data_IF_958399090748
#
_entry.id   IF_958399090748
#
_cell.length_a   1.000
_cell.length_b   1.000
_cell.length_c   1.000
_cell.angle_alpha   90.00
_cell.angle_beta   90.00
_cell.angle_gamma   90.00
#
_symmetry.space_group_name_H-M   'P 1'
#
loop_
_entity.id
_entity.type
_entity.pdbx_description
1 polymer ?
#
# COMPACT_ATOMS: atom_id res chain seq x y z
N UNK A 1 6.19 -34.20 1.00
CA UNK A 1 5.27 -32.97 0.67
C UNK A 1 6.06 -32.15 1.78
N UNK A 2 6.36 -30.83 1.49
CA UNK A 2 6.51 -29.69 2.50
C UNK A 2 5.35 -29.24 3.61
N UNK A 3 5.28 -29.48 4.66
CA UNK A 3 4.33 -29.07 5.16
C UNK A 3 4.35 -27.50 5.41
N UNK A 4 2.86 -26.43 5.29
CA UNK A 4 2.99 -25.42 5.39
C UNK A 4 2.48 -24.92 7.02
N UNK A 5 1.82 -25.67 7.61
CA UNK A 5 1.42 -25.56 8.75
C UNK A 5 2.28 -24.57 9.79
N UNK A 6 1.93 -23.58 10.45
CA UNK A 6 3.03 -22.73 11.82
C UNK A 6 2.84 -21.24 11.05
N UNK A 7 3.72 -20.87 12.38
CA UNK A 7 3.93 -19.79 12.32
C UNK A 7 4.87 -18.96 11.65
N UNK A 8 5.26 -17.60 10.97
CA UNK A 8 5.90 -17.79 10.49
C UNK A 8 6.12 -15.97 10.67
N UNK A 9 7.63 -15.59 10.18
CA UNK A 9 8.16 -13.94 10.58
C UNK A 9 8.69 -13.94 9.38
N UNK A 10 9.23 -13.01 8.23
CA UNK A 10 9.69 -12.91 7.45
C UNK A 10 10.27 -11.13 7.31
N UNK A 11 10.69 -10.91 5.94
CA UNK A 11 11.18 -9.91 5.67
C UNK A 11 10.80 -9.55 3.68
N UNK A 12 10.85 -8.37 3.54
CA UNK A 12 10.28 -8.28 2.42
C UNK A 12 10.54 -6.65 1.39
N UNK A 13 10.77 -6.81 0.17
CA UNK A 13 11.51 -5.64 -0.23
C UNK A 13 10.63 -5.81 -1.48
N UNK A 14 10.28 -4.31 -2.31
CA UNK A 14 9.70 -4.27 -3.32
C UNK A 14 9.41 -2.60 -4.31
N UNK A 15 8.63 -2.57 -5.05
CA UNK A 15 8.55 -1.54 -5.76
C UNK A 15 6.82 -1.54 -5.90
N UNK A 16 6.76 -0.39 -5.55
CA UNK A 16 5.10 0.54 -6.47
C UNK A 16 4.72 1.33 -6.79
N UNK A 17 3.62 0.95 -7.19
CA UNK A 17 3.12 2.44 -8.30
C UNK A 17 1.33 2.84 -8.16
N UNK A 18 1.38 3.81 -7.70
CA UNK A 18 -0.07 4.38 -7.55
C UNK A 18 -0.69 5.58 -8.42
N UNK A 19 -2.00 5.63 -8.43
CA UNK A 19 -2.81 6.62 -9.26
C UNK A 19 -3.21 7.48 -8.35
N UNK A 20 -3.17 8.49 -7.99
CA UNK A 20 -4.15 9.27 -7.36
C UNK A 20 -4.67 10.48 -8.37
N UNK A 21 -6.07 10.83 -7.80
CA UNK A 21 -6.79 11.45 -8.35
C UNK A 21 -7.70 12.28 -7.51
N UNK A 22 -7.14 13.78 -7.67
CA UNK A 22 -7.29 14.83 -6.80
C UNK A 22 -8.58 15.96 -7.41
N UNK A 23 -9.54 16.15 -7.24
CA UNK A 23 -10.08 16.87 -7.23
C UNK A 23 -10.65 18.11 -6.74
N UNK A 24 -10.58 19.18 -7.35
CA UNK A 24 -10.63 21.02 -6.77
C UNK A 24 -11.64 21.47 -7.66
N UNK A 25 -12.75 21.52 -6.30
CA UNK A 25 -14.12 22.70 -6.66
C UNK A 25 -13.64 24.08 -6.52
N UNK A 26 -13.91 24.79 -7.02
CA UNK A 26 -14.60 26.24 -7.33
C UNK A 26 -16.30 26.17 -7.11
N UNK A 27 -16.71 27.77 -6.69
CA UNK A 27 -17.98 27.57 -7.29
C UNK A 27 -18.46 27.83 -8.43
N UNK A 28 -17.71 27.78 -9.38
CA UNK A 28 -17.73 27.92 -10.86
C UNK A 28 -16.65 26.76 -11.48
N UNK A 29 -15.63 26.31 -11.26
CA UNK A 29 -15.01 25.36 -11.98
C UNK A 29 -14.85 23.87 -11.21
N UNK A 30 -14.53 22.81 -11.65
CA UNK A 30 -14.12 21.71 -11.38
C UNK A 30 -12.84 21.13 -12.21
N UNK A 31 -11.65 20.72 -11.76
CA UNK A 31 -10.84 20.22 -11.68
C UNK A 31 -10.63 18.77 -11.80
N UNK A 32 -10.23 18.16 -12.35
CA UNK A 32 -9.62 16.95 -12.13
C UNK A 32 -8.15 16.43 -12.31
N UNK A 33 -7.37 16.39 -11.34
CA UNK A 33 -5.76 16.00 -11.70
C UNK A 33 -5.30 14.53 -11.95
N UNK A 34 -4.80 14.25 -12.38
CA UNK A 34 -4.36 13.05 -12.14
C UNK A 34 -2.76 12.93 -12.01
N UNK A 35 -2.26 12.09 -11.06
CA UNK A 35 -0.41 11.95 -10.70
C UNK A 35 -0.06 10.67 -10.48
N UNK A 36 0.87 10.33 -11.12
CA UNK A 36 1.57 9.02 -10.54
C UNK A 36 2.65 9.09 -9.48
N UNK A 37 2.39 7.97 -8.36
CA UNK A 37 3.82 8.27 -7.29
C UNK A 37 4.37 6.79 -7.74
N UNK A 38 5.69 6.70 -7.78
CA UNK A 38 6.68 5.25 -7.40
C UNK A 38 7.38 5.27 -6.61
N UNK A 39 7.91 3.86 -6.37
CA UNK A 39 9.09 4.27 -5.56
C UNK A 39 9.22 3.01 -5.19
N UNK A 40 10.20 2.56 -4.22
CA UNK A 40 10.47 1.53 -3.71
C UNK A 40 9.82 1.33 -1.54
N UNK A 41 9.99 0.09 -1.42
CA UNK A 41 9.35 -0.38 -0.25
C UNK A 41 9.92 -1.23 0.16
N UNK A 42 10.17 -1.71 1.48
CA UNK A 42 10.74 -2.43 2.17
C UNK A 42 10.46 -2.86 3.62
N UNK A 43 10.05 -4.19 4.53
CA UNK A 43 9.75 -4.43 5.84
C UNK A 43 9.58 -5.67 6.01
N UNK A 44 8.55 -5.41 6.90
CA UNK A 44 8.83 -6.80 7.94
C UNK A 44 7.16 -7.50 7.73
N UNK A 45 7.20 -8.52 8.10
CA UNK A 45 5.98 -9.61 7.67
C UNK A 45 5.49 -10.71 8.60
N UNK A 46 4.25 -11.36 9.53
CA UNK A 46 3.90 -11.76 9.88
C UNK A 46 2.61 -12.81 10.08
N UNK A 47 2.95 -14.19 9.79
CA UNK A 47 1.63 -14.91 9.57
C UNK A 47 1.84 -16.24 10.18
N UNK A 48 0.25 -16.59 9.78
CA UNK A 48 0.10 -18.27 10.53
C UNK A 48 -0.42 -18.94 9.47
N UNK A 49 -0.16 -19.92 9.30
CA UNK A 49 -0.53 -21.13 8.36
C UNK A 49 -1.39 -22.33 8.71
N UNK A 50 -2.02 -22.60 7.98
CA UNK A 50 -2.67 -23.75 8.83
C UNK A 50 -3.18 -24.99 7.31
N UNK A 51 -2.46 -26.33 7.01
CA UNK A 51 -2.33 -26.93 6.09
C UNK A 51 -3.40 -28.03 6.12
N UNK A 52 -4.61 -27.83 4.93
CA UNK A 52 -5.66 -29.12 5.03
C UNK A 52 -5.45 -29.91 3.42
N UNK A 53 -4.07 -30.79 3.70
CA UNK A 53 -4.27 -31.60 2.51
C UNK A 53 -3.37 -31.08 1.34
N UNK A 54 -3.56 -30.58 0.42
CA UNK A 54 -3.30 -29.54 -0.65
C UNK A 54 -3.63 -28.31 -0.01
N UNK A 55 -4.57 -27.76 0.21
CA UNK A 55 -4.98 -26.53 0.82
C UNK A 55 -4.27 -25.82 2.27
N UNK A 56 -3.75 -24.66 2.39
CA UNK A 56 -3.32 -23.62 2.87
C UNK A 56 -4.14 -22.61 3.39
N UNK A 57 -4.88 -22.29 4.35
CA UNK A 57 -5.03 -21.21 4.90
C UNK A 57 -4.50 -20.78 5.67
N UNK A 58 -4.40 -19.25 6.08
CA UNK A 58 -3.48 -18.55 6.82
C UNK A 58 -4.28 -16.71 7.35
N UNK A 59 -3.44 -16.19 7.91
CA UNK A 59 -3.45 -15.07 7.86
C UNK A 59 -1.94 -14.33 8.35
N UNK A 60 -2.11 -13.26 7.62
CA UNK A 60 -0.69 -12.73 7.22
C UNK A 60 -0.78 -11.02 7.67
N UNK A 61 0.00 -10.70 8.26
CA UNK A 61 0.22 -8.95 9.03
C UNK A 61 1.25 -8.53 7.69
N UNK A 62 1.81 -7.77 7.24
CA UNK A 62 3.02 -6.69 6.66
C UNK A 62 3.03 -5.42 7.53
N UNK A 63 4.19 -4.67 7.49
CA UNK A 63 4.11 -3.44 7.51
C UNK A 63 5.23 -2.97 6.64
N UNK A 64 5.13 -1.95 6.27
CA UNK A 64 6.32 -1.64 5.15
C UNK A 64 6.63 -0.22 4.81
N UNK A 65 8.08 0.19 5.23
CA UNK A 65 7.85 1.38 4.85
C UNK A 65 8.28 1.79 3.42
N UNK A 66 7.85 2.47 3.24
CA UNK A 66 8.22 3.12 1.17
C UNK A 66 8.35 4.52 1.61
N UNK A 67 8.88 4.57 0.01
CA UNK A 67 9.31 5.80 -0.74
C UNK A 67 8.58 6.21 -1.93
N UNK A 68 7.19 5.86 -2.06
CA UNK A 68 6.26 5.93 -2.71
C UNK A 68 6.05 8.05 -2.97
N UNK A 69 6.68 8.14 -3.65
CA UNK A 69 6.49 9.62 -3.82
C UNK A 69 5.71 9.99 -5.32
N UNK A 70 5.44 11.33 -5.42
CA UNK A 70 4.96 12.04 -6.71
C UNK A 70 5.19 13.47 -6.85
N UNK A 71 5.63 14.45 -7.63
CA UNK A 71 5.46 15.78 -7.37
C UNK A 71 4.79 15.67 -8.76
N UNK A 72 3.46 16.88 -8.74
CA UNK A 72 2.82 16.98 -9.84
C UNK A 72 2.96 18.82 -9.54
N UNK A 73 2.43 20.20 -10.82
CA UNK A 73 1.70 20.94 -10.82
C UNK A 73 0.38 21.05 -10.60
N UNK A 74 -0.56 21.38 -9.39
CA UNK A 74 -1.67 21.07 -8.85
C UNK A 74 -2.27 22.45 -9.65
N UNK A 75 -3.19 22.47 -10.32
CA UNK A 75 -3.76 23.86 -11.25
C UNK A 75 -5.44 23.31 -10.78
N UNK A 76 -5.66 24.70 -9.82
CA UNK A 76 -7.01 24.20 -9.30
C UNK A 76 -8.04 25.17 -10.33
N UNK A 77 -7.60 25.32 -11.62
CA UNK A 77 -8.39 25.76 -12.31
C UNK A 77 -7.64 27.30 -13.04
N UNK A 78 -6.84 27.52 -14.12
CA UNK A 78 -6.62 28.88 -14.80
C UNK A 78 -7.69 29.61 -13.97
N UNK A 79 -7.06 31.65 -13.48
CA UNK A 79 -6.28 32.18 -14.21
C UNK A 79 -4.81 32.48 -12.94
N UNK A 80 -4.70 31.50 -11.71
CA UNK A 80 -4.39 31.83 -10.59
C UNK A 80 -3.92 30.76 -9.95
N UNK A 81 -2.64 31.06 -9.81
CA UNK A 81 -1.50 29.99 -8.69
C UNK A 81 -1.30 28.95 -9.16
N UNK A 82 -0.12 28.79 -9.52
CA UNK A 82 0.85 27.37 -9.99
C UNK A 82 0.75 27.02 -8.22
N UNK A 83 0.20 25.84 -8.01
CA UNK A 83 0.49 25.25 -6.42
C UNK A 83 1.61 23.88 -6.78
N UNK A 84 2.85 23.75 -6.13
CA UNK A 84 3.61 22.82 -6.20
C UNK A 84 2.86 21.47 -5.27
N UNK A 85 2.72 20.38 -5.77
CA UNK A 85 2.02 19.67 -4.51
C UNK A 85 2.71 18.11 -5.08
N UNK A 86 3.05 18.10 -3.44
CA UNK A 86 4.58 17.04 -3.04
C UNK A 86 3.56 16.02 -2.72
N UNK A 87 3.25 14.65 -2.89
CA UNK A 87 2.72 13.68 -1.95
C UNK A 87 3.84 12.70 -2.17
N UNK A 88 3.42 12.05 -0.20
CA UNK A 88 5.01 11.03 0.25
C UNK A 88 4.46 9.88 0.65
N UNK A 89 3.98 8.75 0.31
CA UNK A 89 3.57 7.78 1.32
C UNK A 89 4.71 7.39 2.16
N UNK A 90 4.88 6.99 3.34
CA UNK A 90 5.72 6.99 4.22
C UNK A 90 5.34 5.51 4.50
N UNK A 91 4.70 4.93 5.09
CA UNK A 91 4.71 3.91 5.20
C UNK A 91 3.16 2.82 5.18
N UNK A 92 3.13 1.67 5.09
CA UNK A 92 1.73 0.99 4.67
C UNK A 92 1.56 -0.31 5.35
N UNK A 93 0.72 -0.68 5.38
CA UNK A 93 0.09 -1.38 6.68
C UNK A 93 -0.73 -2.81 6.21
N UNK A 94 -0.83 -3.89 5.73
CA UNK A 94 -1.53 -4.81 5.61
C UNK A 94 -2.16 -5.96 6.50
N UNK A 95 -3.04 -6.15 6.62
CA UNK A 95 -3.90 -7.20 7.17
C UNK A 95 -4.66 -8.27 6.32
N UNK A 96 -4.44 -9.44 5.90
CA UNK A 96 -5.68 -10.50 5.25
C UNK A 96 -5.54 -11.38 5.78
N UNK A 97 -6.56 -12.39 5.19
CA UNK A 97 -6.53 -13.68 5.27
C UNK A 97 -6.11 -14.25 3.60
N UNK A 98 -5.27 -15.14 3.73
CA UNK A 98 -4.29 -15.76 3.22
C UNK A 98 -5.15 -17.61 3.01
N UNK A 99 -5.06 -17.69 1.24
CA UNK A 99 -5.99 -18.72 1.31
C UNK A 99 -5.12 -19.60 0.18
N UNK A 100 -4.15 -20.59 0.11
CA UNK A 100 -2.93 -21.03 -1.08
C UNK A 100 -3.55 -22.26 -1.08
N UNK A 101 -2.83 -22.92 -2.33
CA UNK A 101 -2.64 -24.70 -2.92
C UNK A 101 -1.24 -24.85 -3.16
N UNK A 102 -0.93 -25.96 -2.07
CA UNK A 102 0.10 -25.94 -1.94
C UNK A 102 0.51 -27.45 -3.13
N UNK A 103 0.97 -27.58 -3.75
CA UNK A 103 2.12 -28.84 -4.69
C UNK A 103 3.69 -28.54 -4.25
N UNK A 104 3.81 -29.96 -3.77
CA UNK A 104 5.44 -30.38 -3.79
C UNK A 104 6.27 -29.53 -2.34
N UNK A 105 7.40 -28.39 -2.87
CA UNK A 105 8.06 -27.67 -1.74
C UNK A 105 7.01 -25.80 -2.40
N UNK A 106 6.16 -26.25 -3.64
CA UNK A 106 5.72 -24.32 -3.87
C UNK A 106 4.27 -24.37 -3.42
N UNK A 107 3.80 -22.93 -2.86
CA UNK A 107 2.58 -22.86 -3.31
C UNK A 107 2.10 -21.82 -3.68
N UNK A 108 1.02 -21.66 -4.47
CA UNK A 108 0.11 -20.47 -4.96
C UNK A 108 -0.90 -20.39 -3.99
N UNK A 109 -0.79 -18.81 -3.89
CA UNK A 109 -1.46 -18.38 -3.06
C UNK A 109 -2.65 -17.11 -3.74
N UNK A 110 -3.64 -16.67 -2.61
CA UNK A 110 -4.67 -15.30 -2.87
C UNK A 110 -4.24 -14.92 -1.28
N UNK A 111 -4.53 -13.80 -1.34
CA UNK A 111 -4.88 -13.29 -0.02
C UNK A 111 -6.13 -11.72 -0.04
N UNK A 112 -6.70 -11.62 0.91
CA UNK A 112 -7.53 -10.51 1.08
C UNK A 112 -8.03 -9.59 2.45
N UNK A 113 -8.25 -8.39 2.78
CA UNK A 113 -8.13 -7.87 3.78
C UNK A 113 -8.16 -6.34 3.67
N UNK A 114 -7.85 -6.02 5.21
CA UNK A 114 -7.69 -4.47 5.11
C UNK A 114 -6.15 -3.82 4.92
N UNK A 115 -6.61 -2.53 4.68
CA UNK A 115 -4.91 -2.07 4.65
C UNK A 115 -5.17 -0.44 4.87
N UNK A 116 -3.97 -0.01 5.49
CA UNK A 116 -3.30 1.25 5.94
C UNK A 116 -2.59 1.99 5.30
N UNK A 117 -2.42 3.20 5.24
CA UNK A 117 -1.35 4.30 4.44
C UNK A 117 -1.43 5.32 4.98
N UNK A 118 0.15 5.92 5.43
CA UNK A 118 0.35 6.80 6.20
C UNK A 118 1.03 8.00 4.77
N UNK A 119 0.33 8.95 4.64
CA UNK A 119 0.15 10.35 3.12
C UNK A 119 0.92 11.36 3.74
N UNK A 120 1.77 12.07 3.47
CA UNK A 120 2.11 13.51 4.08
C UNK A 120 1.96 13.95 2.78
N UNK A 121 1.40 15.53 2.76
CA UNK A 121 1.02 16.74 1.49
C UNK A 121 1.75 17.25 1.91
N UNK A 122 2.47 17.84 0.63
CA UNK A 122 3.27 19.50 0.76
C UNK A 122 2.98 20.05 -0.34
N UNK A 123 2.04 21.44 0.32
CA UNK A 123 1.74 21.84 -1.05
C UNK A 123 2.25 23.65 -1.27
N UNK A 124 3.12 23.90 -1.88
CA UNK A 124 4.29 25.00 -2.06
C UNK A 124 3.43 26.41 -2.41
N UNK A 125 3.24 27.44 -2.40
CA UNK A 125 2.45 28.61 -3.56
C UNK A 125 3.90 29.08 -4.18
N UNK A 126 3.45 29.85 -5.51
CA UNK A 126 4.78 29.88 -5.72
C UNK A 126 4.41 31.75 -5.80
N UNK A 127 3.20 31.99 -5.25
CA UNK A 127 1.83 33.36 -5.68
C UNK A 127 2.06 33.77 -4.15
N UNK A 128 2.82 34.93 -3.88
CA UNK A 128 2.70 36.11 -2.39
C UNK A 128 1.55 35.44 -1.52
N UNK A 129 1.88 35.13 -0.35
CA UNK A 129 2.99 34.98 0.50
C UNK A 129 3.35 33.40 0.82
N UNK A 130 4.28 33.51 0.74
CA UNK A 130 5.27 32.18 0.58
C UNK A 130 4.67 31.10 1.41
N UNK A 131 3.36 30.04 1.26
CA UNK A 131 2.34 29.44 2.51
C UNK A 131 3.06 28.16 2.16
N UNK A 132 3.64 27.49 3.06
CA UNK A 132 3.30 25.87 2.83
C UNK A 132 2.69 25.45 3.84
N UNK A 133 1.72 24.40 2.95
CA UNK A 133 0.86 23.76 3.80
C UNK A 133 1.35 22.25 3.52
N UNK A 134 1.06 21.74 5.15
CA UNK A 134 1.46 20.03 5.18
C UNK A 134 0.70 20.21 6.22
N UNK A 135 -0.02 18.62 5.80
CA UNK A 135 -1.27 17.57 6.21
C UNK A 135 -0.64 16.31 5.79
N UNK A 136 -0.42 16.19 7.28
CA UNK A 136 -0.46 14.68 7.80
C UNK A 136 -1.79 13.56 7.46
N UNK A 137 -2.22 12.52 6.83
CA UNK A 137 -3.20 11.74 6.86
C UNK A 137 -3.22 10.40 6.84
N UNK A 138 -4.04 9.43 7.32
CA UNK A 138 -3.84 8.16 7.43
C UNK A 138 -4.74 7.25 7.06
N UNK A 139 -4.53 6.70 5.62
CA UNK A 139 -6.32 5.78 5.06
C UNK A 139 -6.05 4.78 5.50
N UNK A 140 -7.75 4.28 5.48
CA UNK A 140 -8.00 2.78 5.00
C UNK A 140 -8.96 2.64 3.93
N UNK A 141 -8.27 1.52 3.94
CA UNK A 141 -8.72 0.58 2.76
C UNK A 141 -8.83 -0.72 2.74
N UNK A 142 -8.92 -1.59 1.20
CA UNK A 142 -8.62 -3.04 1.29
C UNK A 142 -8.42 -3.41 0.38
N UNK A 143 -7.15 -4.76 0.60
CA UNK A 143 -6.29 -5.06 -0.25
C UNK A 143 -6.89 -6.53 -0.82
N UNK A 144 -6.37 -6.60 -2.17
CA UNK A 144 -6.30 -8.15 -2.70
C UNK A 144 -5.18 -8.48 -3.32
N UNK A 145 -4.21 -9.70 -3.15
CA UNK A 145 -2.87 -9.83 -3.36
C UNK A 145 -3.08 -11.48 -4.10
N UNK A 146 -2.11 -11.55 -4.81
CA UNK A 146 -1.33 -13.19 -5.22
C UNK A 146 -0.45 -13.21 -4.94
N UNK A 147 0.39 -14.80 -5.16
CA UNK A 147 1.65 -14.58 -5.33
C UNK A 147 2.14 -15.91 -5.28
N UNK A 148 3.24 -16.63 -5.48
CA UNK A 148 3.76 -17.68 -5.08
C UNK A 148 5.14 -17.94 -4.30
N UNK A 149 4.84 -19.31 -3.30
CA UNK A 149 5.72 -19.16 -2.23
C UNK A 149 6.26 -20.25 -1.86
N UNK A 150 7.96 -20.61 -2.27
CA UNK A 150 8.66 -21.72 -2.43
C UNK A 150 9.58 -22.09 -1.96
N UNK A 151 9.22 -22.94 -1.08
CA UNK A 151 10.05 -23.43 0.40
C UNK A 151 11.56 -24.00 -0.37
N UNK A 152 12.65 -23.09 -0.04
CA UNK A 152 13.73 -23.52 -0.01
C UNK A 152 14.51 -24.62 1.05
N UNK A 153 15.59 -24.51 1.82
CA UNK A 153 15.95 -25.34 2.38
C UNK A 153 15.48 -25.04 4.01
N UNK A 154 15.49 -26.49 4.78
CA UNK A 154 15.47 -26.05 6.36
C UNK A 154 13.80 -25.57 6.18
N UNK A 155 13.61 -24.50 7.45
CA UNK A 155 12.52 -24.16 7.26
C UNK A 155 12.39 -22.71 6.73
N UNK A 156 13.01 -22.06 5.80
CA UNK A 156 12.84 -20.99 4.74
C UNK A 156 12.49 -21.16 3.53
N UNK A 157 11.07 -20.31 3.46
CA UNK A 157 10.80 -19.82 2.05
C UNK A 157 10.91 -18.52 1.34
N UNK A 158 11.01 -18.29 0.06
CA UNK A 158 11.00 -17.20 -0.60
C UNK A 158 9.52 -17.21 -1.52
N UNK A 159 9.07 -16.03 -1.51
CA UNK A 159 7.68 -15.50 -1.67
C UNK A 159 8.05 -14.40 -2.82
N UNK A 160 7.19 -14.78 -4.54
CA UNK A 160 7.50 -13.49 -5.28
C UNK A 160 5.72 -13.10 -5.00
N UNK A 161 4.90 -11.67 -4.39
CA UNK A 161 3.32 -11.18 -4.63
C UNK A 161 3.84 -10.43 -4.93
N UNK A 162 2.07 -9.92 -5.82
CA UNK A 162 1.68 -8.87 -6.20
C UNK A 162 0.27 -8.61 -5.10
N UNK A 163 0.42 -7.23 -4.98
CA UNK A 163 -0.68 -6.89 -3.81
C UNK A 163 -1.74 -5.33 -4.45
N UNK A 164 -2.98 -5.33 -4.93
CA UNK A 164 -3.29 -4.04 -5.25
C UNK A 164 -4.21 -3.72 -3.91
N UNK A 165 -3.92 -2.63 -3.74
CA UNK A 165 -4.75 -1.56 -2.94
C UNK A 165 -5.59 -0.88 -2.96
N UNK A 166 -6.56 -0.53 -2.41
CA UNK A 166 -8.01 0.74 -2.84
C UNK A 166 -8.32 1.25 -1.65
N UNK A 167 -7.60 2.91 -1.80
CA UNK A 167 -8.05 3.42 -0.26
C UNK A 167 -9.59 4.37 -0.19
N UNK A 168 -9.92 3.98 -1.80
CA UNK A 168 -11.33 4.93 -2.12
C UNK A 168 -10.94 5.99 -2.23
N UNK A 169 -11.93 6.97 -2.48
CA UNK A 169 -11.94 8.47 -2.10
C UNK A 169 -12.03 8.85 -0.47
N UNK A 170 -11.12 9.55 -0.51
CA UNK A 170 -10.84 10.41 1.39
C UNK A 170 -10.57 11.98 0.74
N UNK A 171 -11.31 12.51 2.07
CA UNK A 171 -11.98 14.21 1.65
C UNK A 171 -10.80 14.98 3.08
N UNK A 172 -9.15 15.04 2.59
CA UNK A 172 -8.51 15.37 3.81
C UNK A 172 -8.87 17.59 3.33
N UNK A 173 -8.93 17.98 4.76
CA UNK A 173 -9.04 19.46 4.66
C UNK A 173 -7.62 19.92 4.21
N UNK A 174 -7.60 21.10 4.30
CA UNK A 174 -6.09 21.23 3.84
C UNK A 174 -6.36 23.30 4.24
N UNK A 175 -6.18 23.73 5.45
CA UNK A 175 -6.47 24.58 6.11
C UNK A 175 -5.73 25.58 5.60
N UNK A 176 -6.20 27.13 5.41
CA UNK A 176 -5.88 28.25 4.46
C UNK A 176 -5.63 27.70 2.70
N UNK A 177 -5.96 26.89 2.45
CA UNK A 177 -5.84 26.73 0.82
C UNK A 177 -7.07 27.92 0.31
N UNK A 178 -7.90 27.71 0.95
CA UNK A 178 -9.22 28.93 0.31
C UNK A 178 -8.55 30.91 0.57
N UNK A 179 -7.12 30.81 1.20
CA UNK A 179 -6.33 31.77 1.50
C UNK A 179 -5.61 32.28 0.63
N UNK A 180 -5.28 30.90 -0.37
CA UNK A 180 -4.06 31.15 -1.26
C UNK A 180 -5.21 31.37 -2.56
N UNK A 181 -5.89 30.38 -2.92
CA UNK A 181 -7.07 30.41 -4.01
C UNK A 181 -8.58 31.12 -3.72
N UNK A 182 -8.75 31.92 -4.19
CA UNK A 182 -10.00 32.63 -3.55
C UNK A 182 -11.20 31.55 -4.09
N UNK A 183 -12.22 31.24 -3.19
CA UNK A 183 -13.39 30.49 -3.82
C UNK A 183 -12.98 29.04 -3.62
N UNK A 184 -11.95 28.47 -3.59
CA UNK A 184 -11.12 26.81 -3.39
C UNK A 184 -11.88 26.51 -2.76
N UNK A 185 -12.51 25.07 -2.17
CA UNK A 185 -13.04 24.03 -0.87
C UNK A 185 -11.59 24.23 -0.56
N UNK A 186 -11.76 23.64 0.88
CA UNK A 186 -10.46 23.63 1.79
C UNK A 186 -10.56 22.05 1.58
N UNK A 187 -11.88 21.21 1.43
CA UNK A 187 -11.76 20.20 1.66
C UNK A 187 -11.99 19.67 -0.03
N UNK A 188 -10.42 18.64 -0.64
CA UNK A 188 -10.15 18.32 -1.25
C UNK A 188 -11.03 16.59 -1.62
N UNK A 189 -11.46 15.87 -2.46
CA UNK A 189 -11.66 14.61 -2.58
C UNK A 189 -10.39 13.83 -3.21
N UNK A 190 -9.64 12.98 -2.61
CA UNK A 190 -8.60 12.37 -3.41
C UNK A 190 -8.92 10.82 -3.19
N UNK A 191 -8.52 10.01 -4.37
CA UNK A 191 -8.65 8.98 -4.68
C UNK A 191 -7.12 8.29 -4.76
N UNK A 192 -7.26 6.79 -4.14
CA UNK A 192 -5.99 6.50 -4.42
C UNK A 192 -5.72 5.24 -4.17
N UNK A 193 -5.17 4.67 -5.53
CA UNK A 193 -5.32 3.23 -5.26
C UNK A 193 -3.22 3.03 -5.61
N UNK A 194 -2.70 1.61 -5.43
CA UNK A 194 -1.60 1.24 -5.30
C UNK A 194 -1.73 0.04 -5.41
N UNK A 195 -0.61 -0.36 -5.84
CA UNK A 195 -0.05 -1.54 -7.04
C UNK A 195 1.42 -2.07 -6.49
N UNK A 196 1.53 -3.31 -6.09
CA UNK A 196 2.72 -3.54 -5.04
C UNK A 196 3.53 -4.53 -6.05
N UNK A 197 4.75 -5.10 -6.33
CA UNK A 197 5.37 -6.40 -6.35
C UNK A 197 6.58 -6.04 -5.36
N UNK A 198 6.53 -7.21 -4.66
CA UNK A 198 7.06 -7.69 -3.36
C UNK A 198 7.91 -8.67 -3.64
N UNK A 199 8.88 -8.68 -3.01
CA UNK A 199 9.68 -10.19 -2.74
C UNK A 199 10.06 -10.56 -1.75
N UNK A 200 10.08 -11.66 -0.94
CA UNK A 200 10.09 -11.86 0.66
C UNK A 200 10.75 -13.09 0.95
N UNK A 201 10.97 -13.21 2.28
CA UNK A 201 11.93 -14.31 2.44
C UNK A 201 11.12 -14.39 3.77
N UNK A 202 10.99 -15.51 3.85
CA UNK A 202 10.02 -15.94 5.68
C UNK A 202 10.68 -17.04 6.52
N UNK A 203 10.87 -17.45 7.11
CA UNK A 203 11.48 -18.36 8.26
C UNK A 203 10.29 -18.78 9.24
N UNK A 204 10.08 -20.15 9.26
CA UNK A 204 8.43 -20.50 9.60
C UNK A 204 9.21 -21.36 11.03
N UNK A 205 8.42 -21.09 12.21
CA UNK A 205 8.83 -21.90 13.27
C UNK A 205 7.37 -22.98 13.23
N UNK A 206 7.72 -24.35 13.45
CA UNK A 206 6.47 -25.13 13.66
C UNK A 206 7.05 -26.37 13.59
N UNK A 207 6.04 -27.66 13.60
CA UNK A 207 6.68 -29.15 13.40
C UNK A 207 7.92 -29.27 12.37
N UNK A 208 8.39 -29.83 12.86
CA UNK A 208 9.75 -30.70 11.85
C UNK A 208 8.72 -31.92 11.52
N UNK A 209 9.17 -32.47 10.13
CA UNK A 209 8.61 -33.48 9.36
C UNK A 209 7.60 -34.36 10.50
N UNK A 210 6.25 -34.30 10.01
CA UNK A 210 4.94 -34.98 10.94
C UNK A 210 5.71 -36.86 10.15
N UNK A 211 6.61 -37.41 11.01
CA UNK A 211 6.42 -38.46 10.93
C UNK A 211 5.76 -39.07 11.17
N UNK A 212 5.01 -39.57 10.37
CA UNK A 212 3.93 -40.77 10.45
C UNK A 212 4.76 -42.39 10.35
N UNK A 213 4.68 -42.34 11.73
CA UNK A 213 4.96 -43.68 12.33
C UNK A 213 3.55 -44.50 11.91
N UNK A 214 4.27 -45.24 10.87
CA UNK A 214 3.13 -47.01 11.02
C UNK A 214 3.36 -47.65 11.46
#
# INVERSE_FOLDING_TARGET
MFNWTGFYIGVHAGAGWGLKEDTFTTATLRSTNQHFITGFLGGAQVGVNYQLGSWVLGAEAQFSWSDLDGTNTCEPGAPVALLNCHTKADWLGTAAARLGFAFDRTMVFVKGGGAWVHDKYDMTSFTTPFTNIHVDDTRYGWMFGTGVEHALLGNWSAKVEYDYLDFGTHTPSFPGLAAIVIGLNEAVPIRQRIHLVKVGLNYRFGAGPVVANY
#
